data_IF_635024932993
#
_entry.id   IF_635024932993
#
_cell.length_a   1.000
_cell.length_b   1.000
_cell.length_c   1.000
_cell.angle_alpha   90.00
_cell.angle_beta   90.00
_cell.angle_gamma   90.00
#
_symmetry.space_group_name_H-M   'P 1'
#
loop_
_entity.id
_entity.type
_entity.pdbx_description
1 polymer ?
2 non-polymer ?
3 non-polymer ?
4 water ?
#
# COMPACT_ATOMS: atom_id res chain seq x y z
N UNK A 27 24.78 -4.35 -12.08
CA UNK A 27 23.57 -3.70 -12.63
C UNK A 27 23.74 -3.46 -14.14
N UNK A 28 23.13 -4.36 -14.93
CA UNK A 28 23.32 -4.45 -16.38
C UNK A 28 22.20 -3.74 -17.15
N UNK A 29 22.31 -2.41 -17.29
CA UNK A 29 21.21 -1.56 -17.73
C UNK A 29 21.54 -0.76 -19.01
N UNK A 30 22.54 -1.20 -19.78
CA UNK A 30 22.77 -0.71 -21.12
C UNK A 30 23.21 0.74 -21.22
N UNK A 31 23.36 1.25 -22.44
CA UNK A 31 23.96 2.59 -22.59
C UNK A 31 23.02 3.74 -22.29
N UNK A 32 21.72 3.46 -22.22
CA UNK A 32 20.73 4.48 -21.91
C UNK A 32 20.93 5.00 -20.47
N UNK A 33 21.43 4.15 -19.54
CA UNK A 33 21.41 4.42 -18.10
C UNK A 33 22.83 4.39 -17.48
N UNK A 34 23.50 5.56 -17.62
CA UNK A 34 24.87 5.82 -17.14
C UNK A 34 24.90 6.41 -15.72
N UNK A 35 26.07 6.33 -15.03
CA UNK A 35 26.33 6.94 -13.70
C UNK A 35 25.36 6.52 -12.58
N UNK A 36 25.67 5.43 -11.84
CA UNK A 36 24.72 4.77 -10.90
C UNK A 36 24.88 5.18 -9.41
N UNK A 37 23.96 4.70 -8.50
CA UNK A 37 23.97 5.01 -7.06
C UNK A 37 23.42 3.85 -6.18
N UNK A 38 22.79 4.13 -4.99
CA UNK A 38 22.49 3.12 -3.95
C UNK A 38 21.29 3.60 -3.06
N UNK A 39 20.05 3.03 -3.24
CA UNK A 39 18.80 3.65 -2.74
C UNK A 39 17.93 2.73 -1.81
N UNK A 40 17.36 1.64 -2.33
CA UNK A 40 16.39 0.78 -1.64
C UNK A 40 16.58 -0.71 -1.87
N UNK A 41 15.71 -1.59 -1.30
CA UNK A 41 15.91 -3.05 -1.40
C UNK A 41 14.64 -3.91 -1.14
N UNK A 42 14.64 -5.13 -1.68
CA UNK A 42 13.64 -6.17 -1.38
C UNK A 42 14.22 -7.56 -1.17
N UNK A 43 13.34 -8.55 -0.88
CA UNK A 43 13.74 -9.96 -0.71
C UNK A 43 14.22 -10.61 -2.04
N UNK A 44 13.46 -10.37 -3.15
CA UNK A 44 13.78 -10.94 -4.46
C UNK A 44 14.24 -9.88 -5.50
N UNK A 45 14.51 -8.67 -5.03
CA UNK A 45 15.05 -7.63 -5.87
C UNK A 45 15.61 -6.45 -5.10
N UNK A 46 15.94 -5.37 -5.84
CA UNK A 46 16.65 -4.20 -5.30
C UNK A 46 16.41 -2.96 -6.18
N UNK A 47 16.18 -1.76 -5.58
CA UNK A 47 15.95 -0.49 -6.31
C UNK A 47 17.12 0.48 -6.07
N UNK A 48 17.69 1.06 -7.15
CA UNK A 48 18.79 2.05 -7.10
C UNK A 48 18.57 3.18 -8.14
N UNK A 49 19.59 4.03 -8.42
CA UNK A 49 19.40 5.20 -9.29
C UNK A 49 20.46 5.29 -10.38
N UNK A 50 20.11 5.92 -11.54
CA UNK A 50 21.02 6.14 -12.69
C UNK A 50 20.57 7.32 -13.56
N UNK A 51 21.41 7.75 -14.55
CA UNK A 51 21.09 8.86 -15.46
C UNK A 51 20.56 8.38 -16.83
N UNK A 52 19.34 8.83 -17.23
CA UNK A 52 18.70 8.46 -18.51
C UNK A 52 19.20 9.37 -19.64
N UNK A 53 19.35 8.82 -20.88
CA UNK A 53 19.85 9.56 -22.06
C UNK A 53 18.81 9.88 -23.17
N UNK A 54 17.76 9.04 -23.38
CA UNK A 54 16.71 9.29 -24.39
C UNK A 54 15.87 10.52 -24.00
N UNK A 55 15.37 10.53 -22.75
CA UNK A 55 15.05 11.77 -22.03
C UNK A 55 16.28 12.05 -21.16
N UNK A 56 16.48 13.30 -20.74
CA UNK A 56 17.75 13.72 -20.13
C UNK A 56 17.56 14.07 -18.66
N UNK A 57 17.34 13.03 -17.83
CA UNK A 57 17.03 13.15 -16.39
C UNK A 57 17.60 11.95 -15.61
N UNK A 58 17.79 12.09 -14.28
CA UNK A 58 18.08 10.90 -13.45
C UNK A 58 16.76 10.14 -13.21
N UNK A 59 16.86 8.81 -13.06
CA UNK A 59 15.74 7.86 -12.97
C UNK A 59 16.05 6.91 -11.84
N UNK A 60 15.04 6.12 -11.44
CA UNK A 60 15.17 5.04 -10.49
C UNK A 60 15.12 3.75 -11.30
N UNK A 61 15.90 2.75 -10.90
CA UNK A 61 15.95 1.45 -11.56
C UNK A 61 15.95 0.36 -10.52
N UNK A 62 15.06 -0.64 -10.65
CA UNK A 62 15.08 -1.77 -9.75
C UNK A 62 15.37 -3.11 -10.42
N UNK A 63 16.49 -3.72 -9.98
CA UNK A 63 17.00 -5.03 -10.39
C UNK A 63 16.13 -6.08 -9.68
N UNK A 64 15.30 -6.81 -10.45
CA UNK A 64 14.47 -7.89 -9.93
C UNK A 64 15.10 -9.17 -10.53
N UNK A 65 15.22 -10.20 -9.70
CA UNK A 65 15.75 -11.51 -10.09
C UNK A 65 14.84 -12.55 -9.41
N UNK A 66 13.60 -12.76 -9.90
CA UNK A 66 12.66 -13.62 -9.19
C UNK A 66 12.57 -15.05 -9.76
N UNK A 67 13.49 -15.46 -10.67
CA UNK A 67 13.13 -16.64 -11.46
C UNK A 67 13.38 -17.98 -10.72
N UNK A 68 13.69 -17.96 -9.39
CA UNK A 68 13.84 -19.18 -8.56
C UNK A 68 12.53 -19.57 -7.82
N UNK A 69 11.64 -18.60 -7.51
CA UNK A 69 10.44 -18.84 -6.69
C UNK A 69 9.16 -18.49 -7.43
N UNK A 70 8.11 -19.34 -7.28
CA UNK A 70 6.82 -19.19 -7.95
C UNK A 70 6.08 -17.96 -7.46
N UNK A 71 5.96 -17.83 -6.14
CA UNK A 71 5.36 -16.70 -5.45
C UNK A 71 5.99 -15.35 -5.91
N UNK A 72 7.33 -15.22 -5.92
CA UNK A 72 8.02 -13.98 -6.33
C UNK A 72 7.85 -13.67 -7.83
N UNK A 73 7.85 -14.70 -8.69
CA UNK A 73 7.45 -14.58 -10.09
C UNK A 73 6.00 -14.04 -10.18
N UNK A 74 5.06 -14.60 -9.37
CA UNK A 74 3.66 -14.14 -9.33
C UNK A 74 3.55 -12.64 -8.96
N UNK A 75 4.46 -12.15 -8.10
CA UNK A 75 4.42 -10.80 -7.57
C UNK A 75 5.13 -9.79 -8.49
N UNK A 76 6.29 -10.20 -9.10
CA UNK A 76 6.89 -9.49 -10.24
C UNK A 76 5.85 -9.33 -11.34
N UNK A 77 5.15 -10.42 -11.67
CA UNK A 77 4.10 -10.36 -12.70
C UNK A 77 2.87 -9.49 -12.31
N UNK A 78 2.24 -9.70 -11.11
CA UNK A 78 1.17 -8.82 -10.58
C UNK A 78 1.49 -7.34 -10.78
N UNK A 79 2.66 -6.93 -10.26
CA UNK A 79 3.12 -5.54 -10.28
C UNK A 79 3.29 -5.04 -11.71
N UNK A 80 4.03 -5.78 -12.55
CA UNK A 80 4.22 -5.35 -13.93
C UNK A 80 2.87 -5.18 -14.61
N UNK A 81 2.04 -6.22 -14.61
CA UNK A 81 0.70 -6.10 -15.25
C UNK A 81 -0.11 -4.87 -14.74
N UNK A 82 -0.15 -4.62 -13.43
CA UNK A 82 -0.92 -3.50 -12.84
C UNK A 82 -0.32 -2.16 -13.20
N UNK A 83 0.99 -1.98 -13.01
CA UNK A 83 1.59 -0.65 -13.26
C UNK A 83 1.58 -0.27 -14.72
N UNK A 84 1.70 -1.22 -15.62
CA UNK A 84 1.52 -1.00 -17.06
C UNK A 84 0.05 -0.65 -17.48
N UNK A 85 -0.95 -1.18 -16.81
CA UNK A 85 -2.35 -0.87 -17.13
C UNK A 85 -2.69 0.53 -16.56
N UNK A 86 -2.28 0.79 -15.35
CA UNK A 86 -2.58 2.03 -14.64
C UNK A 86 -1.87 3.24 -15.18
N UNK A 87 -2.61 4.36 -15.30
CA UNK A 87 -2.04 5.67 -15.51
C UNK A 87 -2.71 6.73 -14.58
N UNK A 88 -1.96 7.24 -13.61
CA UNK A 88 -2.51 8.18 -12.63
C UNK A 88 -1.41 8.97 -12.01
N UNK A 89 -1.63 10.24 -11.76
CA UNK A 89 -0.53 11.10 -11.24
C UNK A 89 0.01 10.70 -9.86
N UNK A 90 -0.76 9.91 -9.09
CA UNK A 90 -0.36 9.53 -7.72
C UNK A 90 -0.07 8.06 -7.61
N UNK A 91 0.24 7.41 -8.77
CA UNK A 91 0.66 6.04 -8.83
C UNK A 91 1.91 6.02 -9.70
N UNK A 92 2.95 5.36 -9.20
CA UNK A 92 4.20 5.22 -9.94
C UNK A 92 3.99 4.49 -11.28
N UNK A 93 4.61 4.97 -12.33
CA UNK A 93 4.54 4.29 -13.60
C UNK A 93 5.81 3.49 -13.86
N UNK A 94 5.78 2.72 -14.92
CA UNK A 94 6.98 2.13 -15.53
C UNK A 94 7.29 2.89 -16.80
N UNK A 95 8.48 3.53 -16.86
CA UNK A 95 8.99 4.23 -18.04
C UNK A 95 9.68 3.26 -19.02
N UNK A 96 10.39 2.25 -18.50
CA UNK A 96 11.12 1.27 -19.33
C UNK A 96 11.32 -0.01 -18.54
N UNK A 97 11.50 -1.11 -19.27
CA UNK A 97 11.87 -2.38 -18.66
C UNK A 97 13.02 -2.90 -19.50
N UNK A 98 14.14 -3.24 -18.84
CA UNK A 98 15.34 -3.68 -19.52
C UNK A 98 15.51 -5.14 -19.21
N UNK A 99 15.71 -5.95 -20.23
CA UNK A 99 15.91 -7.36 -20.05
C UNK A 99 16.59 -7.96 -21.26
N UNK A 100 17.09 -9.18 -21.10
CA UNK A 100 17.73 -9.90 -22.20
C UNK A 100 16.74 -10.11 -23.37
N UNK A 101 17.24 -10.29 -24.60
CA UNK A 101 16.31 -10.52 -25.71
C UNK A 101 15.62 -11.87 -25.77
N UNK A 102 16.10 -12.89 -25.04
CA UNK A 102 15.59 -14.27 -25.12
C UNK A 102 15.31 -14.72 -23.68
N UNK A 103 14.43 -15.73 -23.49
CA UNK A 103 14.09 -16.24 -22.15
C UNK A 103 15.34 -16.84 -21.49
N UNK A 104 16.08 -17.60 -22.29
CA UNK A 104 17.32 -18.27 -21.92
C UNK A 104 18.29 -17.29 -21.29
N UNK A 105 18.61 -16.21 -22.03
CA UNK A 105 19.57 -15.20 -21.60
C UNK A 105 19.03 -14.28 -20.49
N UNK A 106 17.68 -14.30 -20.18
CA UNK A 106 17.06 -13.44 -19.20
C UNK A 106 17.18 -13.98 -17.76
N UNK A 107 18.11 -13.40 -17.00
CA UNK A 107 18.30 -13.70 -15.58
C UNK A 107 17.67 -12.65 -14.68
N UNK A 108 17.77 -11.39 -15.07
CA UNK A 108 17.29 -10.25 -14.29
C UNK A 108 16.25 -9.45 -15.11
N UNK A 109 15.38 -8.71 -14.44
CA UNK A 109 14.50 -7.72 -15.09
C UNK A 109 14.81 -6.40 -14.42
N UNK A 110 15.11 -5.36 -15.23
CA UNK A 110 15.30 -4.01 -14.70
C UNK A 110 14.12 -3.11 -15.03
N UNK A 111 13.43 -2.66 -14.00
CA UNK A 111 12.26 -1.77 -14.16
C UNK A 111 12.69 -0.34 -13.89
N UNK A 112 12.48 0.53 -14.88
CA UNK A 112 12.86 1.94 -14.81
C UNK A 112 11.63 2.75 -14.45
N UNK A 113 11.79 3.64 -13.47
CA UNK A 113 10.73 4.54 -13.02
C UNK A 113 11.23 5.98 -12.83
N UNK A 114 10.30 6.93 -12.75
CA UNK A 114 10.69 8.32 -12.39
C UNK A 114 11.42 8.27 -11.02
N UNK A 115 12.57 8.95 -10.91
CA UNK A 115 13.26 9.07 -9.64
C UNK A 115 12.45 9.99 -8.76
N UNK A 116 12.23 9.58 -7.51
CA UNK A 116 11.49 10.36 -6.55
C UNK A 116 12.50 10.69 -5.45
N UNK A 117 12.51 11.95 -5.00
CA UNK A 117 13.53 12.45 -4.07
C UNK A 117 13.52 11.60 -2.83
N UNK A 118 12.34 11.31 -2.26
CA UNK A 118 12.34 10.54 -1.00
C UNK A 118 11.07 9.64 -0.89
N UNK A 119 10.82 9.09 0.29
CA UNK A 119 9.59 8.39 0.63
C UNK A 119 9.13 8.86 1.96
N UNK A 120 7.89 8.56 2.31
CA UNK A 120 7.30 9.06 3.54
C UNK A 120 7.94 8.40 4.78
N UNK A 121 8.44 7.17 4.65
CA UNK A 121 9.16 6.53 5.74
C UNK A 121 10.39 7.37 6.15
N UNK A 122 11.31 7.59 5.24
CA UNK A 122 12.51 8.43 5.41
C UNK A 122 12.15 9.83 5.93
N UNK A 123 11.13 10.42 5.34
CA UNK A 123 10.63 11.75 5.73
C UNK A 123 10.12 11.80 7.20
N UNK A 124 9.37 10.80 7.61
CA UNK A 124 8.86 10.73 8.98
C UNK A 124 9.90 10.46 10.02
N UNK A 125 11.05 9.88 9.66
CA UNK A 125 12.09 9.66 10.67
C UNK A 125 12.89 10.96 10.91
N UNK A 126 12.88 11.97 9.98
CA UNK A 126 13.69 13.19 10.07
C UNK A 126 12.90 14.53 10.18
N UNK A 127 11.62 14.58 9.73
CA UNK A 127 10.89 15.83 9.53
C UNK A 127 9.57 15.84 10.30
N UNK A 128 9.33 16.93 11.03
CA UNK A 128 7.98 17.27 11.47
C UNK A 128 7.14 17.71 10.25
N UNK A 129 5.92 17.18 10.09
CA UNK A 129 5.03 17.60 9.01
C UNK A 129 4.04 18.63 9.53
N UNK A 130 3.92 19.80 8.88
CA UNK A 130 2.84 20.75 9.20
C UNK A 130 1.49 20.09 8.91
N UNK A 131 0.42 20.59 9.56
CA UNK A 131 -0.94 20.15 9.21
C UNK A 131 -1.20 20.26 7.69
N UNK A 132 -0.70 21.32 7.05
CA UNK A 132 -0.91 21.51 5.60
C UNK A 132 -0.27 20.42 4.74
N UNK A 133 0.91 19.92 5.15
CA UNK A 133 1.55 18.79 4.48
C UNK A 133 0.79 17.52 4.73
N UNK A 134 0.33 17.32 5.95
CA UNK A 134 -0.40 16.09 6.32
C UNK A 134 -1.68 16.01 5.47
N UNK A 135 -2.35 17.13 5.37
CA UNK A 135 -3.59 17.23 4.60
C UNK A 135 -3.36 16.87 3.14
N UNK A 136 -2.35 17.50 2.54
CA UNK A 136 -1.98 17.30 1.15
C UNK A 136 -1.52 15.87 0.90
N UNK A 137 -0.72 15.30 1.79
CA UNK A 137 -0.30 13.90 1.62
C UNK A 137 -1.49 12.96 1.68
N UNK A 138 -2.34 13.12 2.66
CA UNK A 138 -3.51 12.25 2.81
C UNK A 138 -4.42 12.37 1.58
N UNK A 139 -4.61 13.61 1.09
CA UNK A 139 -5.39 13.83 -0.12
C UNK A 139 -4.86 12.99 -1.26
N UNK A 140 -3.53 13.07 -1.52
CA UNK A 140 -2.92 12.36 -2.68
C UNK A 140 -2.95 10.88 -2.58
N UNK A 141 -2.73 10.35 -1.37
CA UNK A 141 -2.88 8.92 -1.08
C UNK A 141 -4.31 8.44 -1.41
N UNK A 142 -5.31 9.12 -0.86
CA UNK A 142 -6.70 8.78 -1.17
C UNK A 142 -7.08 8.97 -2.62
N UNK A 143 -6.55 9.99 -3.29
CA UNK A 143 -6.81 10.21 -4.73
C UNK A 143 -6.24 9.03 -5.57
N UNK A 144 -4.98 8.64 -5.29
CA UNK A 144 -4.38 7.45 -5.89
C UNK A 144 -5.20 6.19 -5.58
N UNK A 145 -5.57 6.03 -4.29
CA UNK A 145 -6.36 4.86 -3.84
C UNK A 145 -7.75 4.78 -4.44
N UNK A 146 -8.41 5.95 -4.66
CA UNK A 146 -9.67 5.96 -5.39
C UNK A 146 -9.50 5.26 -6.78
N UNK A 147 -8.43 5.54 -7.50
CA UNK A 147 -8.22 4.98 -8.82
C UNK A 147 -7.94 3.47 -8.70
N UNK A 148 -7.09 3.09 -7.78
CA UNK A 148 -6.76 1.71 -7.56
C UNK A 148 -7.99 0.87 -7.33
N UNK A 149 -8.81 1.23 -6.34
CA UNK A 149 -10.09 0.60 -5.97
C UNK A 149 -11.13 0.66 -7.07
N UNK A 150 -11.14 1.73 -7.88
CA UNK A 150 -12.08 1.80 -9.00
C UNK A 150 -11.67 0.73 -10.06
N UNK A 151 -10.38 0.28 -10.07
CA UNK A 151 -9.94 -0.80 -10.95
C UNK A 151 -10.25 -2.19 -10.41
N UNK A 152 -10.95 -2.28 -9.26
CA UNK A 152 -11.20 -3.52 -8.54
C UNK A 152 -9.93 -4.15 -8.00
N UNK A 153 -8.91 -3.33 -7.73
CA UNK A 153 -7.63 -3.77 -7.25
C UNK A 153 -7.45 -3.28 -5.80
N UNK A 154 -6.82 -4.12 -4.98
CA UNK A 154 -6.39 -3.81 -3.62
C UNK A 154 -4.92 -3.77 -3.61
N UNK A 155 -4.33 -2.74 -3.02
CA UNK A 155 -2.86 -2.63 -2.94
C UNK A 155 -2.30 -3.67 -1.93
N UNK A 156 -2.89 -3.67 -0.74
CA UNK A 156 -2.66 -4.65 0.36
C UNK A 156 -1.37 -4.47 1.14
N UNK A 157 -0.57 -3.48 0.82
CA UNK A 157 0.65 -3.26 1.58
C UNK A 157 1.01 -1.75 1.64
N UNK A 158 0.03 -0.90 1.87
CA UNK A 158 0.28 0.57 1.98
C UNK A 158 0.97 0.84 3.25
N UNK A 159 2.03 1.68 3.19
CA UNK A 159 2.83 1.99 4.34
C UNK A 159 3.75 3.13 3.94
N UNK A 160 4.33 3.86 4.91
CA UNK A 160 5.14 5.04 4.54
C UNK A 160 6.21 4.74 3.51
N UNK A 161 6.89 3.60 3.59
CA UNK A 161 7.99 3.35 2.65
C UNK A 161 7.50 3.08 1.18
N UNK A 162 6.17 2.82 0.97
CA UNK A 162 5.55 2.65 -0.35
C UNK A 162 4.89 3.89 -0.91
N UNK A 163 5.17 5.04 -0.30
CA UNK A 163 4.64 6.33 -0.69
C UNK A 163 5.84 7.20 -0.98
N UNK A 164 6.06 7.48 -2.25
CA UNK A 164 7.21 8.23 -2.75
C UNK A 164 6.86 9.67 -2.91
N UNK A 165 7.84 10.55 -2.66
CA UNK A 165 7.67 12.03 -2.65
C UNK A 165 8.76 12.72 -3.46
N UNK A 166 8.40 13.70 -4.27
CA UNK A 166 9.44 14.46 -4.99
C UNK A 166 9.79 15.76 -4.22
N UNK A 167 10.63 16.67 -4.76
CA UNK A 167 11.11 17.81 -3.95
C UNK A 167 10.01 18.79 -3.61
N UNK A 168 8.87 18.74 -4.32
CA UNK A 168 7.70 19.61 -4.12
C UNK A 168 6.55 18.83 -3.54
N UNK A 169 6.81 17.72 -2.83
CA UNK A 169 5.79 17.01 -2.05
C UNK A 169 4.63 16.37 -2.88
N UNK A 170 4.86 16.13 -4.17
CA UNK A 170 3.98 15.27 -4.95
C UNK A 170 4.26 13.82 -4.56
N UNK A 171 3.19 13.06 -4.42
CA UNK A 171 3.18 11.76 -3.78
C UNK A 171 2.75 10.77 -4.85
N UNK A 172 3.49 9.67 -4.98
CA UNK A 172 3.06 8.53 -5.78
C UNK A 172 3.10 7.22 -4.95
N UNK A 173 2.05 6.42 -5.04
CA UNK A 173 1.98 5.07 -4.50
C UNK A 173 2.83 4.09 -5.34
N UNK A 174 3.66 3.28 -4.69
CA UNK A 174 4.49 2.28 -5.37
C UNK A 174 4.30 0.88 -4.73
N UNK A 175 5.00 -0.15 -5.29
CA UNK A 175 5.05 -1.52 -4.76
C UNK A 175 3.72 -2.26 -4.78
N UNK A 176 3.33 -2.74 -5.93
CA UNK A 176 2.07 -3.48 -6.07
C UNK A 176 2.29 -4.99 -6.09
N UNK A 177 3.36 -5.49 -5.48
CA UNK A 177 3.66 -6.92 -5.55
C UNK A 177 2.74 -7.79 -4.70
N UNK A 178 2.04 -7.19 -3.69
CA UNK A 178 1.06 -7.94 -2.89
C UNK A 178 -0.38 -7.61 -3.32
N UNK A 179 -0.55 -6.85 -4.39
CA UNK A 179 -1.88 -6.46 -4.81
C UNK A 179 -2.66 -7.60 -5.42
N UNK A 180 -3.99 -7.51 -5.28
CA UNK A 180 -4.91 -8.56 -5.71
C UNK A 180 -6.13 -7.88 -6.28
N UNK A 181 -6.87 -8.61 -7.12
CA UNK A 181 -8.23 -8.26 -7.46
C UNK A 181 -9.09 -8.46 -6.23
N UNK A 182 -9.99 -7.54 -5.97
CA UNK A 182 -10.90 -7.66 -4.82
C UNK A 182 -11.77 -8.94 -4.94
N UNK A 183 -12.07 -9.61 -3.81
CA UNK A 183 -12.82 -10.84 -3.79
C UNK A 183 -13.60 -10.93 -2.48
N UNK A 184 -14.54 -9.97 -2.22
CA UNK A 184 -15.24 -9.97 -0.92
C UNK A 184 -16.05 -11.23 -0.61
N UNK A 185 -16.50 -11.98 -1.63
CA UNK A 185 -17.23 -13.23 -1.41
C UNK A 185 -16.34 -14.38 -0.91
N UNK A 186 -14.98 -14.26 -1.01
CA UNK A 186 -14.03 -15.27 -0.53
C UNK A 186 -13.08 -14.70 0.55
N UNK A 187 -13.53 -13.67 1.27
CA UNK A 187 -12.70 -13.00 2.26
C UNK A 187 -12.63 -13.77 3.59
N UNK A 188 -13.56 -14.69 3.88
CA UNK A 188 -13.54 -15.33 5.19
C UNK A 188 -12.44 -16.38 5.36
N UNK A 189 -11.83 -16.41 6.58
CA UNK A 189 -10.92 -17.50 6.98
C UNK A 189 -11.03 -17.74 8.48
N UNK A 190 -10.29 -18.72 8.99
CA UNK A 190 -10.22 -18.99 10.42
C UNK A 190 -9.38 -17.97 11.18
N UNK A 191 -9.33 -18.12 12.49
CA UNK A 191 -8.57 -17.32 13.43
C UNK A 191 -7.06 -17.63 13.31
N UNK A 192 -6.21 -16.60 13.40
CA UNK A 192 -4.74 -16.75 13.26
C UNK A 192 -4.32 -17.36 11.91
N UNK A 193 -4.89 -16.88 10.80
CA UNK A 193 -4.46 -17.30 9.47
C UNK A 193 -3.23 -16.43 9.12
N UNK A 194 -2.13 -17.06 8.69
CA UNK A 194 -0.92 -16.33 8.32
C UNK A 194 -1.23 -15.30 7.21
N UNK A 195 -0.50 -14.21 7.24
CA UNK A 195 -0.71 -13.10 6.33
C UNK A 195 0.64 -12.57 5.93
N UNK A 196 0.74 -11.97 4.75
CA UNK A 196 2.03 -11.58 4.17
C UNK A 196 2.33 -10.07 4.34
N UNK A 197 1.33 -9.21 4.29
CA UNK A 197 1.60 -7.77 4.26
C UNK A 197 2.18 -7.24 5.59
N UNK A 198 2.85 -6.11 5.53
CA UNK A 198 3.52 -5.49 6.69
C UNK A 198 2.63 -5.37 7.95
N UNK A 199 3.15 -5.85 9.10
CA UNK A 199 2.37 -6.10 10.33
C UNK A 199 1.71 -4.85 10.89
N UNK A 200 2.47 -3.79 11.07
CA UNK A 200 1.97 -2.56 11.70
C UNK A 200 0.74 -1.95 10.99
N UNK A 201 0.54 -2.30 9.72
CA UNK A 201 -0.54 -1.67 8.88
C UNK A 201 -1.71 -2.63 8.60
N UNK A 202 -1.72 -3.81 9.26
CA UNK A 202 -2.76 -4.83 9.13
C UNK A 202 -4.01 -4.54 9.91
N UNK A 203 -5.16 -4.52 9.23
CA UNK A 203 -6.46 -4.32 9.87
C UNK A 203 -6.71 -5.46 10.87
N UNK A 204 -7.47 -5.17 11.95
CA UNK A 204 -7.66 -6.19 13.00
C UNK A 204 -8.28 -7.47 12.50
N UNK A 205 -9.20 -7.38 11.48
CA UNK A 205 -9.89 -8.55 10.91
C UNK A 205 -8.95 -9.56 10.28
N UNK A 206 -7.77 -9.13 9.83
CA UNK A 206 -6.72 -10.04 9.31
C UNK A 206 -6.39 -11.09 10.33
N UNK A 207 -6.25 -10.68 11.58
CA UNK A 207 -5.89 -11.60 12.62
C UNK A 207 -7.06 -12.46 13.12
N UNK A 208 -8.27 -12.07 12.75
CA UNK A 208 -9.51 -12.63 13.29
C UNK A 208 -10.24 -13.50 12.29
N UNK A 209 -10.56 -12.99 11.09
CA UNK A 209 -11.41 -13.79 10.18
C UNK A 209 -11.34 -13.38 8.67
N UNK A 210 -10.30 -12.63 8.24
CA UNK A 210 -10.26 -12.01 6.93
C UNK A 210 -8.99 -12.39 6.20
N UNK A 211 -9.13 -12.75 4.92
CA UNK A 211 -7.98 -12.93 4.01
C UNK A 211 -7.48 -11.59 3.39
N UNK A 212 -8.11 -10.44 3.69
CA UNK A 212 -7.66 -9.18 3.11
C UNK A 212 -8.00 -9.02 1.65
N UNK A 213 -9.20 -9.50 1.28
CA UNK A 213 -9.74 -9.50 -0.08
C UNK A 213 -10.79 -8.40 -0.29
N UNK A 214 -10.95 -7.46 0.68
CA UNK A 214 -11.89 -6.34 0.57
C UNK A 214 -11.13 -5.02 0.65
N UNK A 215 -11.68 -4.01 -0.05
CA UNK A 215 -11.18 -2.63 -0.10
C UNK A 215 -10.97 -2.03 1.29
N UNK A 216 -11.81 -2.39 2.27
CA UNK A 216 -11.64 -1.90 3.65
C UNK A 216 -10.22 -2.13 4.25
N UNK A 217 -9.43 -3.09 3.71
CA UNK A 217 -8.10 -3.42 4.24
C UNK A 217 -7.09 -2.24 3.99
N UNK A 218 -7.24 -1.60 2.84
CA UNK A 218 -6.44 -0.48 2.42
C UNK A 218 -6.75 0.75 3.17
N UNK A 219 -8.03 0.97 3.46
CA UNK A 219 -8.48 2.09 4.28
C UNK A 219 -7.90 2.03 5.65
N UNK A 220 -7.89 0.84 6.29
CA UNK A 220 -7.25 0.70 7.57
C UNK A 220 -5.79 1.13 7.46
N UNK A 221 -5.03 0.63 6.48
CA UNK A 221 -3.66 1.06 6.31
C UNK A 221 -3.52 2.53 6.21
N UNK A 222 -4.36 3.17 5.43
CA UNK A 222 -4.30 4.64 5.27
C UNK A 222 -4.53 5.36 6.61
N UNK A 223 -5.50 4.85 7.40
CA UNK A 223 -5.77 5.27 8.76
C UNK A 223 -4.49 5.26 9.58
N UNK A 224 -3.69 4.19 9.45
CA UNK A 224 -2.43 4.01 10.21
C UNK A 224 -1.36 5.02 9.79
N UNK A 225 -1.32 5.28 8.50
CA UNK A 225 -0.38 6.19 7.89
C UNK A 225 -0.69 7.63 8.35
N UNK A 226 -1.98 8.01 8.35
CA UNK A 226 -2.45 9.25 8.88
C UNK A 226 -2.02 9.41 10.33
N UNK A 227 -2.32 8.42 11.16
CA UNK A 227 -1.94 8.50 12.60
C UNK A 227 -0.43 8.74 12.72
N UNK A 228 0.35 8.07 11.88
CA UNK A 228 1.80 8.18 11.93
C UNK A 228 2.29 9.55 11.46
N UNK A 229 1.66 10.13 10.43
CA UNK A 229 1.99 11.51 10.03
C UNK A 229 1.71 12.52 11.15
N UNK A 230 0.68 12.28 11.96
CA UNK A 230 0.38 13.16 13.10
C UNK A 230 1.44 13.16 14.25
N UNK A 231 2.17 12.05 14.46
CA UNK A 231 3.11 11.92 15.57
C UNK A 231 4.55 11.51 15.20
N UNK A 232 4.84 11.15 13.91
CA UNK A 232 6.12 10.56 13.48
C UNK A 232 6.40 9.19 14.09
N UNK A 233 5.38 8.50 14.60
CA UNK A 233 5.57 7.22 15.28
C UNK A 233 4.47 6.31 14.81
N UNK A 234 4.74 5.04 14.49
CA UNK A 234 3.63 4.15 14.13
C UNK A 234 2.62 4.01 15.27
N UNK A 235 1.36 3.97 14.95
CA UNK A 235 0.29 3.94 15.94
C UNK A 235 0.13 2.58 16.63
N UNK A 236 0.34 1.46 15.92
CA UNK A 236 0.17 0.10 16.43
C UNK A 236 1.46 -0.71 16.05
N UNK A 237 2.60 -0.44 16.72
CA UNK A 237 3.84 -1.16 16.37
C UNK A 237 3.95 -2.59 16.96
N UNK A 238 3.01 -3.48 16.65
CA UNK A 238 3.07 -4.85 17.16
C UNK A 238 4.41 -5.51 16.87
N UNK A 239 4.86 -6.39 17.78
CA UNK A 239 6.15 -7.10 17.59
C UNK A 239 5.96 -8.55 17.09
N UNK A 240 4.73 -9.03 17.04
CA UNK A 240 4.44 -10.35 16.51
C UNK A 240 2.95 -10.44 16.20
N UNK A 241 2.61 -11.39 15.36
CA UNK A 241 1.29 -11.55 14.81
C UNK A 241 0.15 -11.09 15.71
N UNK A 242 -0.05 -11.69 16.92
CA UNK A 242 -1.22 -11.39 17.77
C UNK A 242 -1.08 -10.15 18.63
N UNK A 243 0.16 -9.72 18.90
CA UNK A 243 0.43 -8.48 19.62
C UNK A 243 -0.10 -7.28 18.82
N UNK A 244 -0.13 -7.42 17.50
CA UNK A 244 -0.71 -6.44 16.56
C UNK A 244 -2.15 -6.11 16.92
N UNK A 245 -2.99 -7.13 17.08
CA UNK A 245 -4.40 -6.95 17.51
C UNK A 245 -4.53 -6.30 18.88
N UNK A 246 -3.70 -6.71 19.80
CA UNK A 246 -3.82 -6.20 21.17
C UNK A 246 -3.37 -4.70 21.24
N UNK A 247 -2.39 -4.29 20.43
CA UNK A 247 -2.09 -2.86 20.19
C UNK A 247 -3.31 -2.11 19.68
N UNK A 248 -3.97 -2.66 18.68
CA UNK A 248 -5.18 -2.04 18.12
C UNK A 248 -6.24 -1.86 19.18
N UNK A 249 -6.54 -2.92 19.95
CA UNK A 249 -7.60 -2.88 20.96
C UNK A 249 -7.27 -2.01 22.15
N UNK A 250 -5.99 -1.84 22.45
CA UNK A 250 -5.52 -0.87 23.46
C UNK A 250 -5.87 0.57 23.17
N UNK A 251 -6.12 0.94 21.90
CA UNK A 251 -6.52 2.31 21.54
C UNK A 251 -8.00 2.34 21.25
N UNK A 252 -8.50 1.42 20.42
CA UNK A 252 -9.93 1.45 20.07
C UNK A 252 -10.85 1.03 21.17
N UNK A 253 -10.33 0.20 22.07
CA UNK A 253 -11.10 -0.40 23.14
C UNK A 253 -11.68 -1.72 22.69
N UNK A 254 -12.31 -2.42 23.61
CA UNK A 254 -13.01 -3.67 23.36
C UNK A 254 -14.09 -3.49 22.29
N UNK A 255 -14.22 -4.39 21.33
CA UNK A 255 -15.34 -4.26 20.39
C UNK A 255 -16.72 -4.38 21.04
N UNK A 256 -17.70 -3.64 20.46
CA UNK A 256 -19.07 -3.67 20.94
C UNK A 256 -19.67 -5.01 20.69
N UNK A 257 -20.80 -5.29 21.30
CA UNK A 257 -21.53 -6.54 21.03
C UNK A 257 -21.84 -6.71 19.58
N UNK A 258 -22.33 -5.62 18.91
CA UNK A 258 -22.73 -5.69 17.52
C UNK A 258 -21.55 -6.05 16.68
N UNK A 259 -20.40 -5.41 16.89
CA UNK A 259 -19.22 -5.70 16.10
C UNK A 259 -18.67 -7.11 16.35
N UNK A 260 -18.82 -7.58 17.57
CA UNK A 260 -18.45 -8.94 17.94
C UNK A 260 -19.40 -9.99 17.29
N UNK A 261 -20.72 -9.71 17.28
CA UNK A 261 -21.67 -10.56 16.57
C UNK A 261 -21.42 -10.71 15.04
N UNK A 262 -20.70 -9.76 14.43
CA UNK A 262 -20.29 -9.91 13.03
C UNK A 262 -19.11 -10.90 12.84
N UNK A 263 -18.40 -11.31 13.92
CA UNK A 263 -17.37 -12.33 13.84
C UNK A 263 -18.07 -13.68 14.20
N UNK A 264 -18.49 -14.42 13.20
CA UNK A 264 -19.22 -15.68 13.45
C UNK A 264 -18.26 -16.82 13.85
N UNK A 265 -17.00 -16.72 13.41
CA UNK A 265 -16.01 -17.73 13.75
C UNK A 265 -15.82 -17.77 15.26
N UNK A 266 -16.01 -18.92 15.86
CA UNK A 266 -16.04 -19.10 17.32
C UNK A 266 -14.69 -18.93 17.99
N UNK A 267 -13.61 -19.43 17.35
CA UNK A 267 -12.25 -19.21 17.86
C UNK A 267 -11.93 -17.75 17.93
N UNK A 268 -12.26 -17.01 16.90
CA UNK A 268 -11.99 -15.60 16.87
C UNK A 268 -12.85 -14.85 17.87
N UNK A 269 -14.19 -15.11 17.88
CA UNK A 269 -15.11 -14.51 18.83
C UNK A 269 -14.70 -14.81 20.27
N UNK A 270 -14.44 -16.07 20.60
CA UNK A 270 -14.08 -16.42 21.95
C UNK A 270 -12.74 -15.84 22.42
N UNK A 271 -11.81 -15.65 21.51
CA UNK A 271 -10.57 -14.94 21.81
C UNK A 271 -10.86 -13.51 22.24
N UNK A 272 -11.64 -12.78 21.48
CA UNK A 272 -12.01 -11.45 21.89
C UNK A 272 -12.78 -11.41 23.19
N UNK A 273 -13.66 -12.36 23.41
CA UNK A 273 -14.40 -12.43 24.67
C UNK A 273 -13.53 -12.72 25.89
N UNK A 274 -12.40 -13.42 25.70
CA UNK A 274 -11.50 -13.77 26.79
C UNK A 274 -10.67 -12.55 27.28
N UNK A 275 -10.65 -11.44 26.57
CA UNK A 275 -9.75 -10.36 26.93
C UNK A 275 -10.42 -9.47 28.02
N UNK A 276 -9.64 -8.85 28.95
CA UNK A 276 -10.25 -7.83 29.83
C UNK A 276 -10.84 -6.66 29.05
N UNK A 277 -11.92 -6.09 29.56
CA UNK A 277 -12.53 -4.88 29.01
C UNK A 277 -11.46 -3.80 28.89
N UNK A 278 -11.37 -3.13 27.72
CA UNK A 278 -10.57 -1.92 27.51
C UNK A 278 -11.46 -0.81 26.97
N UNK A 279 -11.20 0.39 27.46
CA UNK A 279 -11.92 1.59 27.05
C UNK A 279 -11.13 2.21 25.93
N UNK A 280 -11.86 2.85 25.01
CA UNK A 280 -11.34 3.69 23.93
C UNK A 280 -10.40 4.79 24.47
N UNK A 281 -9.20 4.95 23.87
CA UNK A 281 -8.29 6.07 24.16
C UNK A 281 -8.78 7.19 23.22
N UNK A 282 -9.25 8.37 23.71
CA UNK A 282 -9.69 9.40 22.77
C UNK A 282 -8.57 9.88 21.86
N UNK A 283 -8.89 10.12 20.60
CA UNK A 283 -7.86 10.47 19.64
C UNK A 283 -7.16 11.78 20.02
N UNK A 284 -7.88 12.73 20.67
CA UNK A 284 -7.29 14.06 21.04
C UNK A 284 -6.34 14.01 22.25
N UNK A 285 -6.32 12.90 23.01
CA UNK A 285 -5.31 12.65 24.05
C UNK A 285 -4.06 12.01 23.42
N UNK A 286 -4.28 11.12 22.47
CA UNK A 286 -3.20 10.51 21.72
C UNK A 286 -2.52 11.60 20.84
N UNK A 287 -3.33 12.49 20.21
CA UNK A 287 -2.86 13.46 19.20
C UNK A 287 -3.31 14.88 19.61
N UNK A 288 -2.70 15.43 20.66
CA UNK A 288 -3.19 16.73 21.19
C UNK A 288 -2.92 17.96 20.30
N UNK A 289 -2.00 17.87 19.32
CA UNK A 289 -1.76 19.01 18.39
C UNK A 289 -2.49 18.85 17.07
N UNK A 290 -3.23 17.74 16.89
CA UNK A 290 -3.82 17.44 15.62
C UNK A 290 -5.07 18.25 15.39
N UNK A 291 -5.32 18.59 14.13
CA UNK A 291 -6.56 19.17 13.68
C UNK A 291 -7.70 18.27 14.02
N UNK A 292 -8.82 18.86 14.47
CA UNK A 292 -9.95 18.07 14.98
C UNK A 292 -10.71 17.37 13.85
N UNK A 293 -10.77 17.97 12.68
CA UNK A 293 -11.32 17.30 11.47
C UNK A 293 -10.44 16.13 11.02
N UNK A 294 -9.08 16.22 11.14
CA UNK A 294 -8.19 15.07 10.79
C UNK A 294 -8.46 13.89 11.73
N UNK A 295 -8.71 14.17 13.03
CA UNK A 295 -9.03 13.11 13.99
C UNK A 295 -10.39 12.54 13.76
N UNK A 296 -11.34 13.34 13.29
CA UNK A 296 -12.67 12.80 12.91
C UNK A 296 -12.52 11.83 11.74
N UNK A 297 -11.64 12.12 10.73
CA UNK A 297 -11.45 11.23 9.59
C UNK A 297 -10.69 9.99 10.04
N UNK A 298 -9.65 10.17 10.82
CA UNK A 298 -8.93 9.05 11.44
C UNK A 298 -9.83 8.04 12.10
N UNK A 299 -10.75 8.51 12.89
CA UNK A 299 -11.68 7.66 13.60
C UNK A 299 -12.47 6.79 12.66
N UNK A 300 -12.90 7.36 11.55
CA UNK A 300 -13.71 6.66 10.57
C UNK A 300 -12.87 5.67 9.72
N UNK A 301 -11.53 5.94 9.54
CA UNK A 301 -10.62 5.00 8.87
C UNK A 301 -10.22 3.85 9.79
N UNK A 302 -10.04 4.14 11.08
CA UNK A 302 -9.68 3.13 12.07
C UNK A 302 -10.87 2.66 12.86
N UNK A 303 -11.91 2.24 12.14
CA UNK A 303 -13.11 1.59 12.69
C UNK A 303 -12.83 0.11 12.75
N UNK A 304 -13.17 -0.54 13.87
CA UNK A 304 -12.87 -1.96 14.06
C UNK A 304 -13.63 -2.81 13.04
N UNK A 305 -14.89 -2.49 12.83
CA UNK A 305 -15.77 -3.25 11.97
C UNK A 305 -15.56 -2.81 10.55
N UNK A 306 -15.00 -3.68 9.68
CA UNK A 306 -14.72 -3.23 8.30
C UNK A 306 -15.93 -2.88 7.47
N UNK A 307 -17.13 -3.35 7.83
CA UNK A 307 -18.35 -2.95 7.15
C UNK A 307 -18.70 -1.52 7.45
N UNK A 308 -18.35 -1.01 8.63
CA UNK A 308 -18.65 0.35 9.07
C UNK A 308 -17.55 1.34 8.73
N UNK A 309 -16.40 0.81 8.25
CA UNK A 309 -15.24 1.60 7.96
C UNK A 309 -15.55 2.53 6.77
N UNK A 310 -15.07 3.75 6.83
CA UNK A 310 -15.30 4.70 5.72
C UNK A 310 -14.69 4.14 4.44
N UNK A 311 -15.32 4.36 3.28
CA UNK A 311 -14.76 4.06 1.95
C UNK A 311 -13.97 5.24 1.36
N UNK A 312 -13.20 4.99 0.32
CA UNK A 312 -12.23 5.93 -0.24
C UNK A 312 -12.88 7.18 -0.74
N UNK A 313 -14.02 7.06 -1.47
CA UNK A 313 -14.67 8.23 -2.01
C UNK A 313 -15.34 9.03 -0.91
N UNK A 314 -15.85 8.36 0.17
CA UNK A 314 -16.35 9.13 1.33
C UNK A 314 -15.23 9.79 2.09
N UNK A 315 -14.10 9.14 2.25
CA UNK A 315 -12.95 9.81 2.86
C UNK A 315 -12.52 11.07 2.07
N UNK A 316 -12.44 11.01 0.72
CA UNK A 316 -12.13 12.21 -0.09
C UNK A 316 -13.11 13.35 0.17
N UNK A 317 -14.43 13.04 0.32
CA UNK A 317 -15.54 13.93 0.65
C UNK A 317 -15.63 14.42 2.12
N UNK A 318 -14.72 14.01 3.01
CA UNK A 318 -14.72 14.42 4.41
C UNK A 318 -14.28 15.90 4.58
N UNK A 319 -14.91 16.68 5.53
CA UNK A 319 -14.50 18.08 5.77
C UNK A 319 -13.01 18.40 5.86
N UNK A 320 -12.19 17.51 6.40
CA UNK A 320 -10.74 17.73 6.51
C UNK A 320 -10.10 18.03 5.18
N UNK A 321 -10.64 17.43 4.09
CA UNK A 321 -10.02 17.48 2.75
C UNK A 321 -10.72 18.46 1.82
N UNK A 322 -11.61 19.29 2.39
CA UNK A 322 -12.48 20.18 1.62
C UNK A 322 -11.74 21.17 0.73
N UNK A 323 -10.49 21.55 1.09
CA UNK A 323 -9.75 22.49 0.25
C UNK A 323 -9.32 21.85 -1.07
N UNK A 324 -9.19 20.52 -1.07
CA UNK A 324 -8.71 19.73 -2.21
C UNK A 324 -9.82 19.03 -2.94
N UNK A 325 -10.91 18.70 -2.25
CA UNK A 325 -11.89 17.79 -2.82
C UNK A 325 -12.45 18.30 -4.15
N UNK A 326 -12.29 17.50 -5.19
CA UNK A 326 -12.82 17.82 -6.52
C UNK A 326 -13.00 16.52 -7.25
N UNK A 327 -14.20 15.90 -7.21
CA UNK A 327 -14.36 14.56 -7.80
C UNK A 327 -14.12 14.49 -9.31
N UNK A 328 -14.34 15.58 -10.03
CA UNK A 328 -14.05 15.64 -11.46
C UNK A 328 -12.57 15.65 -11.73
N UNK A 329 -11.74 15.95 -10.71
CA UNK A 329 -10.29 15.91 -10.81
C UNK A 329 -9.69 14.76 -9.98
N UNK A 330 -10.50 13.72 -9.70
CA UNK A 330 -10.06 12.52 -8.99
C UNK A 330 -10.49 11.37 -9.87
N UNK A 331 -9.67 11.10 -10.90
CA UNK A 331 -10.08 10.11 -11.93
C UNK A 331 -10.19 8.65 -11.46
N UNK A 332 -10.98 7.91 -12.24
CA UNK A 332 -11.15 6.46 -12.03
C UNK A 332 -10.58 5.68 -13.21
N UNK A 333 -10.33 4.38 -13.02
CA UNK A 333 -9.82 3.54 -14.12
C UNK A 333 -10.87 3.34 -15.22
N UNK A 334 -10.42 3.30 -16.48
CA UNK A 334 -11.24 2.97 -17.64
C UNK A 334 -11.63 1.52 -17.61
N UNK A 335 -10.62 0.67 -17.41
CA UNK A 335 -10.78 -0.78 -17.44
C UNK A 335 -10.30 -1.37 -16.10
N UNK A 336 -11.21 -1.62 -15.14
CA UNK A 336 -10.88 -2.51 -14.02
C UNK A 336 -10.51 -3.94 -14.40
N UNK A 337 -9.97 -4.68 -13.41
CA UNK A 337 -9.60 -6.11 -13.52
C UNK A 337 -10.74 -7.03 -13.07
N UNK A 338 -10.72 -8.29 -13.57
CA UNK A 338 -11.65 -9.37 -13.17
C UNK A 338 -10.94 -10.57 -12.48
N UNK A 339 -9.61 -10.77 -12.71
CA UNK A 339 -8.82 -11.91 -12.22
C UNK A 339 -9.32 -13.24 -12.82
N UNK A 347 3.06 -22.66 -12.86
CA UNK A 347 4.31 -22.58 -12.09
C UNK A 347 5.34 -21.58 -12.64
N UNK A 348 6.37 -21.33 -11.83
CA UNK A 348 7.58 -20.52 -12.09
C UNK A 348 8.10 -20.52 -13.57
N UNK A 349 7.96 -21.64 -14.32
CA UNK A 349 8.39 -21.72 -15.72
C UNK A 349 7.37 -21.02 -16.63
N UNK A 350 6.06 -21.20 -16.36
CA UNK A 350 5.01 -20.50 -17.10
C UNK A 350 5.04 -18.98 -16.75
N UNK A 351 5.43 -18.61 -15.53
CA UNK A 351 5.40 -17.22 -15.10
C UNK A 351 6.58 -16.46 -15.69
N UNK A 352 7.75 -17.11 -15.89
CA UNK A 352 8.86 -16.44 -16.57
C UNK A 352 8.44 -16.08 -17.98
N UNK A 353 7.72 -16.97 -18.66
CA UNK A 353 7.25 -16.76 -20.02
C UNK A 353 6.21 -15.62 -20.06
N UNK A 354 5.35 -15.55 -19.05
CA UNK A 354 4.40 -14.42 -18.94
C UNK A 354 5.14 -13.12 -18.63
N UNK A 355 6.10 -13.13 -17.71
CA UNK A 355 6.99 -11.98 -17.48
C UNK A 355 7.72 -11.60 -18.80
N UNK A 356 8.23 -12.59 -19.56
CA UNK A 356 8.89 -12.34 -20.85
C UNK A 356 7.93 -11.64 -21.83
N UNK A 357 6.74 -12.23 -22.02
CA UNK A 357 5.66 -11.67 -22.85
C UNK A 357 5.17 -10.28 -22.38
N UNK A 358 5.09 -10.05 -21.07
CA UNK A 358 4.56 -8.79 -20.54
C UNK A 358 5.56 -7.62 -20.67
N UNK A 359 6.87 -7.91 -20.83
CA UNK A 359 7.91 -6.88 -20.99
C UNK A 359 8.37 -6.71 -22.46
N UNK A 360 7.78 -7.48 -23.42
CA UNK A 360 8.12 -7.44 -24.86
C UNK A 360 8.03 -6.04 -25.48
N UNK A 361 7.09 -5.21 -25.03
CA UNK A 361 6.86 -3.91 -25.65
C UNK A 361 8.07 -2.94 -25.51
N UNK A 362 8.92 -3.15 -24.50
CA UNK A 362 10.05 -2.25 -24.24
C UNK A 362 11.27 -2.65 -25.05
N UNK A 363 11.27 -3.81 -25.70
CA UNK A 363 12.44 -4.30 -26.38
C UNK A 363 12.64 -3.54 -27.69
N UNK A 364 13.92 -3.39 -28.13
CA UNK A 364 14.15 -3.00 -29.53
C UNK A 364 13.61 -4.07 -30.48
N UNK A 365 13.02 -3.63 -31.59
CA UNK A 365 12.34 -4.51 -32.54
C UNK A 365 10.96 -4.92 -32.07
X LIG B 1 3.96 -12.03 11.42
X LIG B 1 4.14 -13.35 12.03
X LIG B 1 3.19 -11.15 12.31
X LIG B 1 3.25 -12.13 10.12
X LIG B 1 5.30 -11.46 11.20
X LIG C 1 15.29 7.98 -3.43
X LIG C 1 12.32 6.07 -2.59
X LIG C 1 13.10 6.68 -3.54
X LIG C 1 12.22 6.02 -5.77
X LIG C 1 11.18 5.64 -7.75
X LIG C 1 10.79 4.38 -7.34
X LIG C 1 11.17 4.01 -6.06
X LIG C 1 10.84 2.70 -5.50
X LIG C 1 10.21 1.63 -6.05
X LIG C 1 10.09 0.52 -5.17
X LIG C 1 10.81 -3.66 -4.32
X LIG C 1 10.23 -5.68 -3.10
X LIG C 1 10.06 -7.18 -3.20
X LIG C 1 11.39 -7.25 -5.11
X LIG C 1 11.68 -5.78 -5.03
X LIG C 1 10.50 -0.43 -3.04
X LIG C 1 10.66 0.77 -3.95
X LIG C 1 14.16 7.22 -2.90
X LIG C 1 14.12 6.97 -1.56
X LIG C 1 13.00 6.28 -1.40
X LIG C 1 12.95 6.84 -4.92
X LIG C 1 11.90 6.49 -7.00
X LIG C 1 11.88 4.82 -5.26
X LIG C 1 9.55 -0.85 -5.19
X LIG C 1 8.95 -1.43 -6.09
X LIG C 1 9.87 -1.38 -3.97
X LIG C 1 9.71 -2.82 -3.69
X LIG C 1 10.52 -5.10 -4.43
X LIG C 1 11.18 -7.81 -3.81
X LIG C 1 9.53 -0.05 -1.92
X LIG C 1 11.83 -0.93 -2.48
X LIG C 1 11.33 2.35 -3.87
X LIG C 1 16.21 7.78 -2.88
X LIG C 1 15.12 9.05 -3.39
X LIG C 1 15.48 7.72 -4.47
X LIG C 1 11.39 5.53 -2.72
X LIG C 1 10.91 6.00 -8.74
X LIG C 1 10.21 3.74 -7.99
X LIG C 1 9.82 1.60 -7.07
X LIG C 1 11.75 -3.47 -3.83
X LIG C 1 10.97 -3.31 -5.35
X LIG C 1 10.95 -5.43 -2.33
X LIG C 1 9.29 -5.30 -2.72
X LIG C 1 9.14 -7.46 -3.71
X LIG C 1 10.02 -7.65 -2.22
X LIG C 1 10.54 -7.42 -5.75
X LIG C 1 12.21 -7.82 -5.55
X LIG C 1 12.62 -5.62 -4.51
X LIG C 1 11.84 -5.41 -6.04
X LIG C 1 12.71 5.93 -0.41
X LIG C 1 13.32 7.69 -5.33
X LIG C 1 8.73 -3.12 -4.05
X LIG C 1 9.69 -2.94 -2.60
X LIG C 1 9.99 0.65 -1.22
X LIG C 1 9.21 -0.92 -1.33
X LIG C 1 8.62 0.42 -2.31
X LIG C 1 12.46 -0.10 -2.17
X LIG C 1 12.41 -1.53 -3.17
X LIG C 1 11.69 -1.56 -1.59
#
# INVERSE_FOLDING_TARGET
MAHHHHHHMAAAAAAGAGPEMVRGQVFDVGPRYTNLSYIGEGAYGMVCSAYDNVNKVRVAIKKISPFEHQTYCQRTLREIKILLRFRHENIIGINDIIRAPTIEQMKDVYIVQDLMETDLYKLLKTQHLSNDHICYFLYQILRGLKYIHSANVLHRDLKPSNLLLNTTCDLKICDFGLARVADPDHDHTGFLTEYVATRWYRAPEIMLNSKGYTKSIDIWSVGCILAEMLSNRPIFPGKHYLDQLNHILGILGSPSQEDLNCIINLKARNYLLSLPHKNKVPWNRLFPNADSKALDLLDKMLTFNPHKRIEVEQALAHPYLEQYYDPSDEPIAEAPFKFDMELDDLPKEKLKELIFEETARFQPGYRS
SO4 S O1 O2 O3 O4
KE8 C1 C5 C6 C8 C10 C11 C12 C14 C15 C16 C21 C23 C24 C26 C27 C28 C31 N2 N3 C4 N7 N9 N13 C17 O18 N19 C20 N22 O25 C29 C30 S32 H33 H34 H35 H37 H39 H40 H41 H44 H45 H47 H46 H48 H49 H50 H51 H53 H52 H36 H38 H42 H43 H56 H54 H55 H58 H59 H57
#
